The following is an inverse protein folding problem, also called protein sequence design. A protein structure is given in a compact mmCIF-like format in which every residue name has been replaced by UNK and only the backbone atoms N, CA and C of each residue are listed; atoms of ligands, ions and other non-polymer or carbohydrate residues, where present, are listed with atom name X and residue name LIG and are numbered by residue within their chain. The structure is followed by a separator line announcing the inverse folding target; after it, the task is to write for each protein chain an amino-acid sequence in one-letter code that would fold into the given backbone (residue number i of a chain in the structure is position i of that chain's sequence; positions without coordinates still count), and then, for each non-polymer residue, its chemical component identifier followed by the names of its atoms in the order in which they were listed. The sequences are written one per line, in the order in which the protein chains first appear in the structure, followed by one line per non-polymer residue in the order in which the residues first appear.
data_IF_133204322079
#
_entry.id   IF_133204322079
#
_cell.length_a   1.000
_cell.length_b   1.000
_cell.length_c   1.000
_cell.angle_alpha   90.00
_cell.angle_beta   90.00
_cell.angle_gamma   90.00
#
_symmetry.space_group_name_H-M   'P 1'
#
loop_
_entity.id
_entity.type
_entity.pdbx_description
1 polymer ?
#
# COMPACT_ATOMS: atom_id res chain seq x y z
N UNK A 1 -8.07 21.03 13.72
CA UNK A 1 -7.92 21.84 14.90
C UNK A 1 -8.66 21.16 15.75
N UNK A 2 -10.33 20.80 15.63
CA UNK A 2 -10.70 20.18 16.73
C UNK A 2 -10.15 18.91 17.38
N UNK A 3 -9.32 18.13 16.44
CA UNK A 3 -8.96 16.73 17.06
C UNK A 3 -7.81 17.17 17.86
N UNK A 4 -6.70 18.26 17.22
CA UNK A 4 -5.84 18.47 18.15
C UNK A 4 -5.77 19.83 19.70
N UNK A 5 -7.39 20.60 19.11
CA UNK A 5 -7.61 21.01 21.11
C UNK A 5 -8.13 19.54 21.51
N UNK A 6 -8.94 18.67 21.01
CA UNK A 6 -9.15 17.23 22.28
C UNK A 6 -7.76 17.09 23.11
N UNK A 7 -7.19 16.23 21.97
CA UNK A 7 -5.37 16.01 22.35
C UNK A 7 -5.19 16.73 23.86
N UNK A 8 -5.07 17.90 23.12
CA UNK A 8 -4.35 18.80 24.24
C UNK A 8 -5.02 19.09 25.61
N UNK A 9 -5.82 18.64 25.53
CA UNK A 9 -7.10 18.83 27.08
C UNK A 9 -7.19 17.23 27.73
N UNK A 10 -6.42 16.42 27.50
CA UNK A 10 -5.79 14.72 27.36
C UNK A 10 -4.71 14.67 28.56
N UNK A 11 -3.59 15.61 27.66
CA UNK A 11 -2.18 15.68 27.94
C UNK A 11 -2.07 15.51 29.46
N UNK A 12 -1.57 14.87 30.57
CA UNK A 12 -1.03 15.74 31.65
C UNK A 12 0.11 16.16 31.32
N UNK A 13 0.26 17.34 32.48
CA UNK A 13 1.30 18.33 31.68
C UNK A 13 2.88 17.67 31.92
N UNK A 14 3.59 17.69 30.82
CA UNK A 14 4.66 17.20 30.92
C UNK A 14 5.45 17.78 32.23
N UNK A 15 6.34 16.50 32.59
CA UNK A 15 7.57 16.97 34.10
C UNK A 15 8.08 18.11 34.06
N UNK A 16 8.24 18.67 32.54
CA UNK A 16 9.02 19.59 32.31
C UNK A 16 8.33 21.19 32.83
N UNK A 17 6.85 21.05 32.69
CA UNK A 17 5.63 22.08 32.62
C UNK A 17 5.59 21.97 33.81
N UNK A 18 6.16 21.18 34.93
CA UNK A 18 5.28 21.67 36.24
C UNK A 18 6.55 21.87 37.36
N UNK A 19 7.27 22.11 36.72
CA UNK A 19 8.70 22.36 36.97
C UNK A 19 8.78 24.25 36.91
N UNK A 20 8.14 24.44 35.96
CA UNK A 20 8.16 25.95 35.11
C UNK A 20 7.08 26.93 35.77
N UNK A 21 7.23 28.04 36.47
CA UNK A 21 6.42 29.04 37.15
C UNK A 21 5.15 29.19 36.44
N UNK A 22 4.00 29.90 36.74
CA UNK A 22 2.77 30.20 36.28
C UNK A 22 3.07 31.16 35.33
N UNK A 23 4.28 32.10 35.19
CA UNK A 23 4.31 33.17 34.69
C UNK A 23 5.01 32.58 33.24
N UNK A 24 6.06 32.02 33.48
CA UNK A 24 6.26 31.46 32.23
C UNK A 24 5.45 30.27 31.28
N UNK A 25 4.90 29.55 32.19
CA UNK A 25 3.45 29.01 31.05
C UNK A 25 2.74 30.00 30.82
N UNK A 26 2.28 31.08 31.11
CA UNK A 26 1.44 32.23 30.86
C UNK A 26 2.34 32.56 29.31
N UNK A 27 2.97 33.15 29.46
CA UNK A 27 3.91 33.46 28.27
C UNK A 27 4.54 32.61 27.37
N UNK A 28 4.51 31.34 27.65
CA UNK A 28 5.26 29.97 26.36
C UNK A 28 3.23 30.19 25.87
N UNK A 29 2.51 29.82 26.64
CA UNK A 29 1.12 29.72 26.09
C UNK A 29 0.31 31.46 25.09
N UNK A 30 1.24 32.72 25.41
CA UNK A 30 0.45 33.60 25.08
C UNK A 30 1.66 33.63 23.05
N UNK A 31 2.87 32.89 23.56
CA UNK A 31 3.58 33.23 22.53
C UNK A 31 2.95 32.42 21.23
N UNK A 32 2.73 30.75 21.71
CA UNK A 32 2.17 29.74 21.03
C UNK A 32 0.55 30.29 20.02
N UNK A 33 -0.16 30.93 21.39
CA UNK A 33 -1.45 31.54 20.44
C UNK A 33 -0.65 32.71 19.18
N UNK A 34 0.19 33.44 19.84
CA UNK A 34 0.85 34.91 18.74
C UNK A 34 1.04 33.51 17.33
N UNK A 35 1.73 32.95 17.48
CA UNK A 35 2.20 31.66 16.78
C UNK A 35 1.39 31.25 15.50
N UNK A 36 0.14 30.60 16.31
CA UNK A 36 -0.76 30.00 15.72
C UNK A 36 -1.43 31.12 15.19
N UNK A 37 -1.75 32.45 15.38
CA UNK A 37 -2.57 33.68 14.78
C UNK A 37 -2.24 33.65 13.33
N UNK A 38 -0.29 33.79 13.41
CA UNK A 38 0.23 33.93 12.73
C UNK A 38 0.12 33.08 11.46
N UNK A 39 0.07 31.69 12.10
CA UNK A 39 0.11 30.86 10.97
C UNK A 39 -1.25 30.54 10.14
N UNK A 40 -2.80 31.15 11.04
CA UNK A 40 -3.69 31.03 10.59
C UNK A 40 -3.79 32.16 9.69
N UNK A 41 -3.58 33.12 9.36
CA UNK A 41 -3.17 34.53 8.83
C UNK A 41 -2.45 34.18 7.46
N UNK A 42 -1.49 33.28 7.47
CA UNK A 42 -0.81 33.04 6.06
C UNK A 42 -1.82 32.38 5.03
N UNK A 43 -1.98 33.09 3.79
CA UNK A 43 -2.72 32.26 2.64
C UNK A 43 -1.30 31.10 2.39
N UNK A 44 -2.16 29.96 1.25
CA UNK A 44 -1.89 29.25 0.88
C UNK A 44 -0.30 29.52 -0.33
N UNK A 45 -0.84 30.39 -0.46
CA UNK A 45 0.50 31.00 -1.71
C UNK A 45 1.55 31.48 -0.64
N UNK A 46 1.32 32.51 0.31
CA UNK A 46 2.48 32.76 1.10
C UNK A 46 3.19 31.71 2.02
N UNK A 47 2.29 30.58 2.63
CA UNK A 47 3.29 29.45 3.08
C UNK A 47 3.85 28.43 2.11
N UNK A 48 3.22 28.54 0.47
CA UNK A 48 4.25 27.37 -0.57
C UNK A 48 5.43 28.52 -0.71
N UNK A 49 5.74 29.40 -0.60
CA UNK A 49 6.88 30.24 -0.51
C UNK A 49 8.60 29.88 0.45
N UNK A 50 7.09 29.83 1.27
CA UNK A 50 8.52 29.32 2.30
C UNK A 50 8.67 28.07 2.94
N UNK A 51 7.93 26.56 2.21
CA UNK A 51 8.51 25.21 2.34
C UNK A 51 8.98 25.10 1.02
N UNK A 52 10.34 23.97 1.28
CA UNK A 52 10.84 23.46 0.79
C UNK A 52 10.42 22.15 -0.04
N UNK A 53 9.47 21.45 0.58
CA UNK A 53 8.62 19.99 0.50
C UNK A 53 7.27 20.53 0.87
N UNK A 54 6.63 19.62 0.01
CA UNK A 54 5.45 20.05 -0.15
C UNK A 54 4.75 18.24 -0.02
N UNK A 55 3.79 17.64 0.76
CA UNK A 55 3.32 16.54 0.67
C UNK A 55 1.87 17.02 0.41
N UNK A 56 0.82 16.08 -0.56
CA UNK A 56 -0.18 15.92 -0.99
C UNK A 56 -0.92 15.19 -1.53
N UNK A 57 -1.67 14.32 -1.52
CA UNK A 57 -2.47 13.22 -2.18
C UNK A 57 -2.18 13.71 -4.05
N UNK A 58 -2.74 12.89 -4.41
CA UNK A 58 -2.44 12.93 -6.44
C UNK A 58 -4.06 13.31 -6.58
N UNK A 59 -5.24 13.39 -5.80
CA UNK A 59 -6.33 13.53 -6.01
C UNK A 59 -6.73 15.34 -5.61
N UNK A 60 -5.92 15.83 -4.79
CA UNK A 60 -5.53 16.90 -3.82
C UNK A 60 -4.95 17.86 -4.99
N UNK A 61 -3.51 17.38 -5.49
CA UNK A 61 -2.57 17.86 -6.73
C UNK A 61 -4.22 18.27 -7.46
N UNK A 62 -4.51 17.04 -8.37
CA UNK A 62 -5.84 17.32 -9.55
C UNK A 62 -6.63 18.15 -9.47
N UNK A 63 -7.07 18.16 -8.58
CA UNK A 63 -8.27 19.20 -7.90
C UNK A 63 -8.12 20.87 -8.02
N UNK A 64 -7.03 20.68 -7.22
CA UNK A 64 -6.02 22.37 -7.24
C UNK A 64 -5.36 22.47 -7.92
N UNK A 65 -4.66 21.88 -8.60
CA UNK A 65 -2.96 22.62 -9.13
C UNK A 65 -2.79 21.82 -10.61
N UNK A 66 -3.69 21.00 -11.16
CA UNK A 66 -3.10 20.23 -12.45
C UNK A 66 -3.60 21.53 -13.20
N UNK A 67 -4.15 22.52 -13.33
CA UNK A 67 -4.40 23.38 -14.35
C UNK A 67 -3.21 24.42 -13.84
N UNK A 68 -3.33 25.04 -12.65
CA UNK A 68 -2.18 26.20 -12.21
C UNK A 68 -1.36 25.63 -11.17
N UNK A 69 -0.11 24.90 -11.10
CA UNK A 69 0.61 24.74 -9.96
C UNK A 69 1.58 25.62 -9.46
N UNK A 70 1.76 25.70 -8.13
CA UNK A 70 3.01 26.50 -7.81
C UNK A 70 4.54 26.04 -8.99
N UNK A 71 5.28 27.06 -8.74
CA UNK A 71 6.67 26.40 -9.08
C UNK A 71 7.32 25.78 -8.56
N UNK A 72 7.64 24.19 -9.28
CA UNK A 72 8.50 22.71 -8.71
C UNK A 72 9.32 22.91 -9.09
N UNK A 73 10.47 22.20 -8.55
CA UNK A 73 11.57 22.03 -9.12
C UNK A 73 11.53 20.54 -9.38
N UNK A 74 10.80 19.87 -8.90
CA UNK A 74 10.82 18.36 -8.76
C UNK A 74 9.79 17.93 -8.28
N UNK A 75 8.86 16.39 -9.03
CA UNK A 75 8.07 16.11 -8.30
C UNK A 75 8.53 14.40 -7.93
N UNK A 76 7.96 13.73 -6.79
CA UNK A 76 8.19 12.47 -6.45
C UNK A 76 6.77 12.23 -6.39
N UNK A 77 6.50 11.03 -7.05
CA UNK A 77 5.31 10.33 -7.13
C UNK A 77 5.57 8.96 -6.06
N UNK A 78 5.25 8.76 -4.91
CA UNK A 78 5.08 7.80 -3.98
C UNK A 78 4.01 6.63 -4.58
N UNK A 79 4.25 5.08 -4.23
CA UNK A 79 3.11 4.28 -4.37
C UNK A 79 3.29 4.30 -6.33
N UNK A 80 3.73 4.64 -7.16
CA UNK A 80 3.26 5.16 -8.45
C UNK A 80 2.61 3.45 -9.07
N UNK A 81 3.14 2.30 -8.98
CA UNK A 81 2.54 1.08 -9.14
C UNK A 81 1.30 0.94 -8.66
N UNK A 82 0.72 1.81 -8.06
CA UNK A 82 -0.59 1.39 -7.59
C UNK A 82 -1.55 2.77 -8.01
N UNK A 83 -0.65 4.21 -8.64
CA UNK A 83 -1.59 4.92 -9.47
C UNK A 83 -1.98 4.67 -10.88
N UNK A 84 -3.10 4.99 -11.28
CA UNK A 84 -3.74 5.09 -12.61
C UNK A 84 -2.96 5.43 -13.10
N UNK A 85 -2.58 5.08 -14.32
CA UNK A 85 -1.78 5.98 -14.94
C UNK A 85 -2.60 7.25 -15.71
N UNK A 86 -3.87 7.41 -16.05
CA UNK A 86 -4.75 8.82 -16.03
C UNK A 86 -4.35 9.55 -15.52
N UNK A 87 -4.28 9.34 -13.93
CA UNK A 87 -3.80 10.60 -12.89
C UNK A 87 -2.57 11.13 -13.33
N UNK A 88 -1.97 9.81 -13.24
CA UNK A 88 -0.17 9.92 -13.46
C UNK A 88 0.01 10.97 -14.24
N UNK A 89 -0.48 11.21 -15.28
CA UNK A 89 -0.44 12.39 -16.73
C UNK A 89 -0.40 12.99 -16.34
N UNK A 90 -1.03 13.43 -15.22
CA UNK A 90 -1.28 15.34 -15.19
C UNK A 90 -0.02 15.66 -14.55
N UNK A 91 0.72 14.81 -13.75
CA UNK A 91 1.99 15.53 -13.11
C UNK A 91 3.14 15.33 -14.34
N UNK A 92 3.02 15.43 -15.28
CA UNK A 92 4.13 15.65 -16.79
C UNK A 92 3.79 16.64 -17.62
N UNK A 93 3.00 17.41 -17.05
CA UNK A 93 2.70 18.86 -17.05
C UNK A 93 3.87 20.03 -16.94
N UNK A 94 4.28 20.41 -18.47
CA UNK A 94 6.11 21.13 -18.23
C UNK A 94 6.96 20.73 -18.00
N UNK A 95 8.09 21.02 -17.67
CA UNK A 95 9.27 20.63 -17.46
C UNK A 95 9.81 20.51 -16.67
N UNK A 96 9.08 20.19 -15.44
CA UNK A 96 9.72 19.40 -14.13
C UNK A 96 9.56 18.05 -14.22
N UNK A 97 10.83 17.57 -13.70
CA UNK A 97 10.92 16.25 -13.36
C UNK A 97 9.95 15.80 -12.87
N UNK A 98 9.98 14.62 -12.73
CA UNK A 98 9.02 13.25 -12.51
C UNK A 98 10.15 12.16 -11.61
N UNK A 99 9.97 11.81 -10.63
CA UNK A 99 10.39 10.76 -10.17
C UNK A 99 9.54 9.88 -9.53
N UNK A 100 9.47 8.46 -10.26
CA UNK A 100 8.59 7.60 -9.42
C UNK A 100 9.08 6.66 -9.00
N UNK A 101 8.18 6.20 -7.59
CA UNK A 101 9.15 5.03 -7.07
C UNK A 101 8.01 4.28 -6.46
N UNK A 102 7.99 2.89 -6.37
CA UNK A 102 7.04 1.90 -6.27
C UNK A 102 7.66 0.47 -7.05
N UNK A 103 6.59 -0.61 -6.25
CA UNK A 103 7.23 -1.97 -6.54
C UNK A 103 5.65 -2.51 -7.62
N UNK A 104 6.11 -2.90 -8.64
CA UNK A 104 5.07 -3.45 -9.68
C UNK A 104 4.77 -4.55 -9.97
N UNK A 105 5.27 -5.17 -8.30
CA UNK A 105 4.80 -6.55 -7.90
C UNK A 105 4.08 -6.48 -6.77
N UNK A 106 3.73 -5.67 -6.17
CA UNK A 106 2.72 -5.18 -5.32
C UNK A 106 1.25 -5.20 -6.16
N UNK A 107 0.41 -4.16 -5.39
CA UNK A 107 -0.98 -4.27 -5.27
C UNK A 107 -0.95 -3.04 -7.34
N UNK A 108 -1.93 -3.99 -7.96
CA UNK A 108 -2.13 -2.63 -9.59
C UNK A 108 -3.24 -1.53 -9.00
N UNK A 109 -3.47 -0.92 -10.24
CA UNK A 109 -4.62 0.07 -9.81
C UNK A 109 -5.98 -0.14 -9.64
N UNK A 110 -6.63 0.06 -8.52
CA UNK A 110 -7.94 -0.31 -8.49
C UNK A 110 -8.54 0.47 -9.82
N UNK A 111 -9.22 -0.39 -10.54
CA UNK A 111 -10.28 -0.09 -11.31
C UNK A 111 -11.28 -0.07 -11.15
N UNK A 112 -12.49 1.17 -10.67
CA UNK A 112 -14.33 0.61 -10.22
C UNK A 112 -14.93 0.49 -11.25
N UNK A 113 -14.34 0.88 -12.87
CA UNK A 113 -15.35 0.51 -13.90
C UNK A 113 -15.29 -0.77 -14.04
N UNK A 114 -16.55 -1.21 -14.49
CA UNK A 114 -17.21 -2.90 -14.62
C UNK A 114 -16.37 -3.37 -15.97
N UNK A 115 -15.72 -4.33 -16.26
CA UNK A 115 -15.78 -4.87 -17.69
C UNK A 115 -16.73 -4.60 -18.36
N UNK A 116 -18.32 -5.20 -18.53
CA UNK A 116 -19.39 -5.07 -18.78
C UNK A 116 -19.58 -3.39 -19.44
N UNK A 117 -19.20 -3.01 -18.75
CA UNK A 117 -19.09 -1.07 -18.81
C UNK A 117 -18.12 -0.35 -20.16
N UNK A 118 -17.41 -1.56 -20.55
CA UNK A 118 -16.22 -0.87 -21.59
C UNK A 118 -16.32 -1.91 -22.66
N UNK A 119 -17.23 -2.50 -22.92
CA UNK A 119 -17.66 -3.77 -23.84
C UNK A 119 -17.39 -2.65 -25.26
N UNK A 120 -18.00 -1.45 -25.31
CA UNK A 120 -17.66 -1.14 -26.92
C UNK A 120 -16.03 -0.33 -26.61
N UNK A 121 -15.83 -0.96 -28.42
CA UNK A 121 -14.26 -0.51 -29.09
C UNK A 121 -14.03 1.51 -28.50
N UNK A 122 -14.79 1.81 -28.28
CA UNK A 122 -14.69 3.44 -28.19
C UNK A 122 -13.93 3.40 -26.44
N UNK A 123 -14.61 2.57 -25.82
CA UNK A 123 -14.22 2.95 -24.34
C UNK A 123 -13.14 1.46 -23.61
N UNK A 124 -12.48 0.65 -24.40
CA UNK A 124 -11.20 -0.39 -24.49
C UNK A 124 -10.33 0.66 -24.35
N UNK A 125 -9.52 1.80 -24.91
CA UNK A 125 -8.18 2.28 -24.41
C UNK A 125 -8.43 3.30 -23.52
N UNK A 126 -9.98 3.12 -22.66
CA UNK A 126 -10.17 4.19 -21.37
C UNK A 126 -9.61 3.02 -20.23
N UNK A 127 -9.92 1.65 -20.49
CA UNK A 127 -9.90 0.72 -19.64
C UNK A 127 -8.35 0.16 -19.29
N UNK A 128 -7.54 -0.01 -20.44
CA UNK A 128 -5.92 0.01 -20.23
C UNK A 128 -5.50 1.35 -19.46
N UNK A 129 -5.84 2.66 -19.83
CA UNK A 129 -5.39 4.19 -18.80
C UNK A 129 -5.91 3.52 -17.77
N UNK A 130 -6.89 3.12 -17.40
CA UNK A 130 -7.89 3.63 -15.82
C UNK A 130 -6.74 1.86 -15.06
N UNK A 131 -6.81 0.76 -15.83
CA UNK A 131 -5.83 -0.55 -15.36
C UNK A 131 -4.28 -0.18 -15.02
N UNK A 132 -3.57 0.66 -16.28
CA UNK A 132 -2.18 0.79 -16.14
C UNK A 132 -1.58 1.66 -15.08
N UNK A 133 -0.68 1.48 -14.21
CA UNK A 133 0.32 2.06 -13.75
C UNK A 133 1.30 2.33 -14.67
N UNK A 134 1.66 3.99 -14.75
CA UNK A 134 2.33 4.25 -15.35
C UNK A 134 4.07 3.75 -14.88
N UNK A 135 4.03 3.31 -13.10
CA UNK A 135 5.03 2.80 -13.09
C UNK A 135 5.68 1.66 -13.71
N UNK A 136 4.54 0.45 -13.77
CA UNK A 136 4.43 -0.84 -14.54
C UNK A 136 5.16 -0.65 -16.15
N UNK A 137 4.19 0.70 -16.66
CA UNK A 137 4.89 0.75 -17.91
C UNK A 137 6.10 1.40 -18.19
N UNK A 138 6.81 1.86 -17.25
CA UNK A 138 8.30 2.48 -17.41
C UNK A 138 9.28 1.78 -16.74
N UNK A 139 8.90 1.05 -15.96
CA UNK A 139 9.84 0.02 -15.16
C UNK A 139 10.37 -0.81 -15.92
N UNK A 140 9.32 -1.82 -16.94
CA UNK A 140 9.35 -2.68 -17.65
C UNK A 140 9.96 -1.98 -19.31
N UNK A 141 11.16 -1.77 -19.49
CA UNK A 141 11.04 -1.35 -20.52
C UNK A 141 11.82 -2.44 -21.91
N UNK A 142 10.61 -3.75 -21.79
CA UNK A 142 10.92 -4.38 -22.53
C UNK A 142 9.91 -4.35 -23.99
N UNK A 143 10.42 -4.39 -24.79
CA UNK A 143 10.10 -4.63 -26.33
C UNK A 143 9.00 -4.92 -26.72
N UNK A 144 7.64 -5.72 -25.65
CA UNK A 144 6.42 -6.19 -26.10
C UNK A 144 5.39 -5.82 -25.06
N UNK A 145 6.29 -4.51 -24.21
CA UNK A 145 5.32 -4.19 -22.98
C UNK A 145 4.01 -3.45 -23.52
N UNK A 146 2.92 -2.83 -22.99
CA UNK A 146 1.63 -1.99 -23.75
C UNK A 146 2.14 -0.80 -23.94
N UNK A 147 3.00 -0.19 -23.05
CA UNK A 147 3.21 1.06 -22.99
C UNK A 147 3.91 1.48 -24.75
N UNK A 148 4.38 0.68 -24.98
CA UNK A 148 4.40 0.88 -26.75
C UNK A 148 3.32 0.65 -28.01
N UNK A 149 2.54 -0.20 -26.86
CA UNK A 149 1.14 0.04 -27.69
C UNK A 149 0.49 1.46 -27.47
N UNK A 150 0.58 2.33 -26.59
CA UNK A 150 -0.09 3.48 -26.45
C UNK A 150 0.91 4.56 -27.11
N UNK A 151 2.31 4.13 -27.27
CA UNK A 151 2.87 4.85 -28.15
C UNK A 151 2.50 4.45 -29.53
N UNK A 152 2.60 3.69 -30.27
CA UNK A 152 2.36 3.22 -31.37
C UNK A 152 0.74 3.52 -31.78
N UNK A 153 -0.20 4.02 -30.96
CA UNK A 153 -1.33 4.62 -30.84
C UNK A 153 -1.33 6.00 -30.79
N UNK A 154 -0.50 6.72 -30.58
CA UNK A 154 -0.16 7.93 -31.05
C UNK A 154 0.00 8.18 -32.61
N UNK A 155 0.06 7.07 -33.49
CA UNK A 155 0.57 7.24 -34.88
C UNK A 155 1.72 7.27 -35.06
N UNK A 156 3.09 7.36 -34.37
CA UNK A 156 4.26 7.16 -34.44
C UNK A 156 5.60 6.31 -34.63
N UNK A 157 4.96 5.14 -35.13
CA UNK A 157 5.96 4.32 -35.54
C UNK A 157 7.38 4.19 -35.33
N UNK A 158 8.09 5.43 -35.95
CA UNK A 158 9.16 5.39 -36.04
C UNK A 158 10.04 6.33 -35.06
N UNK A 159 9.51 6.43 -34.60
CA UNK A 159 10.00 7.19 -32.99
C UNK A 159 10.49 6.38 -31.91
N UNK A 160 12.09 6.35 -31.59
CA UNK A 160 11.93 5.36 -30.30
C UNK A 160 11.19 6.06 -29.59
N UNK A 161 10.64 4.74 -28.20
CA UNK A 161 9.64 4.87 -26.96
C UNK A 161 10.37 6.17 -26.69
N UNK A 162 9.67 7.49 -25.75
CA UNK A 162 9.97 8.09 -25.15
C UNK A 162 11.37 7.85 -24.12
N UNK A 163 10.38 6.55 -23.38
CA UNK A 163 11.11 5.71 -22.47
C UNK A 163 12.79 5.00 -22.46
N UNK A 164 13.29 5.39 -23.58
CA UNK A 164 14.79 4.95 -23.69
C UNK A 164 15.71 5.72 -22.89
N UNK A 165 15.31 7.35 -22.51
CA UNK A 165 15.91 7.89 -21.98
C UNK A 165 15.67 8.17 -20.40
N UNK A 166 14.87 7.20 -19.68
CA UNK A 166 14.45 6.99 -18.47
C UNK A 166 15.43 5.89 -17.57
N UNK A 167 16.13 6.65 -16.73
CA UNK A 167 16.97 6.31 -15.59
C UNK A 167 16.04 4.88 -14.52
N UNK A 168 16.13 4.00 -14.73
CA UNK A 168 15.44 2.94 -14.04
C UNK A 168 16.87 2.62 -12.99
N UNK A 169 16.25 2.63 -11.38
CA UNK A 169 16.99 2.09 -10.42
C UNK A 169 16.24 1.22 -9.51
N UNK A 170 17.15 -0.19 -9.28
CA UNK A 170 16.24 -0.98 -9.00
C UNK A 170 16.53 -1.03 -7.10
N UNK A 171 16.09 -0.67 -6.55
CA UNK A 171 16.23 -0.73 -4.72
C UNK A 171 16.33 -2.21 -4.87
N UNK A 172 17.05 -2.91 -4.00
CA UNK A 172 17.50 -4.57 -3.87
C UNK A 172 17.76 -4.78 -2.47
N UNK A 173 17.34 -3.93 -1.50
CA UNK A 173 17.59 -4.20 0.20
C UNK A 173 16.15 -3.14 0.74
N UNK A 174 15.70 -4.40 1.41
CA UNK A 174 14.80 -4.10 2.48
C UNK A 174 15.13 -3.01 3.82
N UNK A 175 14.82 -2.53 4.11
CA UNK A 175 14.54 -1.77 5.37
C UNK A 175 13.47 -2.19 6.86
N UNK A 176 12.45 -3.12 6.10
CA UNK A 176 11.33 -3.02 6.51
C UNK A 176 11.05 -4.78 7.55
N UNK A 177 11.59 -5.78 6.72
CA UNK A 177 11.67 -7.00 7.29
C UNK A 177 13.43 -7.98 7.18
N UNK A 178 13.45 -9.29 7.80
CA UNK A 178 14.27 -9.85 8.03
C UNK A 178 14.70 -10.53 6.64
N UNK A 179 15.82 -11.63 6.54
CA UNK A 179 16.52 -12.18 5.61
C UNK A 179 15.93 -13.04 4.95
N UNK A 180 15.06 -13.78 6.08
CA UNK A 180 13.90 -14.76 5.53
C UNK A 180 13.05 -14.70 4.73
N UNK A 181 12.31 -13.70 5.14
CA UNK A 181 10.95 -13.31 3.77
C UNK A 181 12.04 -12.42 2.66
N UNK A 182 13.41 -11.97 2.88
CA UNK A 182 13.84 -11.09 1.60
C UNK A 182 14.18 -12.35 0.66
N UNK A 183 15.07 -13.22 1.24
CA UNK A 183 14.65 -14.25 0.46
C UNK A 183 13.60 -14.88 -0.23
N UNK A 184 12.93 -15.49 0.69
CA UNK A 184 11.73 -16.24 -0.20
C UNK A 184 10.54 -15.21 -1.19
N UNK A 185 10.90 -13.95 -0.73
CA UNK A 185 10.24 -13.00 -1.72
C UNK A 185 10.91 -12.67 -3.01
N UNK A 186 12.08 -12.63 -2.90
CA UNK A 186 13.23 -12.81 -3.99
C UNK A 186 13.06 -13.85 -4.58
N UNK A 187 13.07 -15.39 -4.16
CA UNK A 187 12.81 -16.08 -5.08
C UNK A 187 11.44 -16.63 -5.68
N UNK A 188 10.33 -16.44 -5.23
CA UNK A 188 9.18 -16.48 -5.56
C UNK A 188 8.41 -15.29 -6.12
N UNK A 189 8.90 -14.19 -6.03
CA UNK A 189 7.70 -12.99 -6.22
C UNK A 189 9.09 -12.11 -7.78
N UNK A 190 10.04 -11.87 -7.45
CA UNK A 190 11.36 -11.16 -8.04
C UNK A 190 12.01 -11.78 -8.49
N UNK A 191 12.28 -13.05 -8.61
CA UNK A 191 13.21 -13.77 -9.37
C UNK A 191 13.26 -13.52 -10.74
N UNK A 192 11.65 -13.49 -11.55
CA UNK A 192 11.51 -13.28 -12.85
C UNK A 192 12.10 -12.36 -13.57
N UNK A 193 12.76 -11.38 -12.72
CA UNK A 193 12.87 -9.79 -12.95
C UNK A 193 14.71 -10.08 -12.95
N UNK A 194 15.92 -10.59 -12.31
CA UNK A 194 16.44 -11.17 -11.84
C UNK A 194 17.05 -10.36 -10.73
N UNK A 195 15.76 -9.84 -9.66
CA UNK A 195 15.97 -9.29 -8.68
C UNK A 195 16.10 -10.02 -7.59
N UNK A 196 17.71 -9.88 -6.99
CA UNK A 196 17.79 -10.50 -5.73
C UNK A 196 17.55 -9.43 -4.59
N UNK A 197 16.60 -9.78 -4.00
CA UNK A 197 16.08 -9.05 -2.58
C UNK A 197 16.90 -9.43 -1.48
N UNK A 198 17.71 -8.71 -0.83
CA UNK A 198 18.56 -8.76 0.75
C UNK A 198 17.77 -7.97 1.98
N UNK A 199 18.20 -8.14 2.86
CA UNK A 199 17.61 -7.48 4.12
C UNK A 199 18.71 -6.54 4.85
N UNK A 200 18.26 -5.51 5.01
CA UNK A 200 19.22 -4.43 5.70
C UNK A 200 19.19 -4.59 7.45
N UNK A 201 17.66 -5.19 7.87
CA UNK A 201 17.69 -5.23 9.14
C UNK A 201 18.09 -6.42 9.63
N UNK A 202 18.99 -5.98 10.58
CA UNK A 202 19.46 -6.69 11.38
C UNK A 202 18.77 -7.06 12.99
N UNK A 203 17.30 -6.63 12.76
CA UNK A 203 16.39 -7.36 13.99
C UNK A 203 16.09 -8.39 13.95
N UNK A 204 16.29 -9.49 13.32
CA UNK A 204 16.14 -11.09 13.10
C UNK A 204 15.11 -11.33 11.65
N UNK A 205 14.74 -12.42 11.72
CA UNK A 205 14.05 -13.39 10.76
C UNK A 205 12.86 -13.00 11.28
N UNK A 206 12.06 -12.80 10.35
CA UNK A 206 10.18 -12.54 10.82
C UNK A 206 10.03 -13.57 11.14
N UNK A 207 8.80 -13.70 12.29
CA UNK A 207 8.33 -14.78 13.04
C UNK A 207 7.27 -14.58 12.50
N UNK A 208 6.99 -16.60 11.80
CA UNK A 208 6.01 -16.74 10.88
C UNK A 208 5.01 -17.72 11.94
N UNK A 209 3.86 -17.42 11.76
CA UNK A 209 3.03 -18.32 13.16
C UNK A 209 2.21 -18.87 11.65
N UNK A 210 1.25 -19.88 12.10
CA UNK A 210 0.47 -20.51 11.27
C UNK A 210 -0.65 -21.11 11.82
N UNK A 211 -1.93 -20.23 11.89
CA UNK A 211 -3.11 -20.82 12.30
C UNK A 211 -4.32 -21.38 11.50
N UNK A 212 -4.24 -22.80 11.54
CA UNK A 212 -5.23 -23.79 10.86
C UNK A 212 -6.94 -23.36 11.30
N UNK A 213 -7.46 -23.21 10.07
CA UNK A 213 -8.97 -23.19 10.18
C UNK A 213 -9.61 -23.43 9.09
N UNK A 214 -10.73 -23.93 9.15
CA UNK A 214 -10.88 -25.02 7.39
C UNK A 214 -11.78 -24.04 6.99
N UNK A 215 -11.55 -24.56 5.39
CA UNK A 215 -12.06 -23.28 4.31
C UNK A 215 -13.52 -23.46 4.95
N UNK A 216 -14.32 -22.39 4.00
CA UNK A 216 -15.82 -22.35 3.50
C UNK A 216 -15.87 -23.35 2.62
N UNK A 217 -17.14 -24.06 2.20
CA UNK A 217 -17.49 -24.66 1.27
C UNK A 217 -18.13 -24.22 -0.13
N UNK A 218 -18.88 -23.06 0.49
CA UNK A 218 -19.16 -21.99 0.03
C UNK A 218 -18.72 -20.78 -0.91
N UNK A 219 -19.09 -19.87 -1.82
CA UNK A 219 -18.01 -19.41 -3.31
C UNK A 219 -18.96 -17.74 -2.37
N UNK A 220 -18.62 -17.25 -1.69
CA UNK A 220 -19.45 -16.47 -0.74
C UNK A 220 -18.33 -15.21 -0.15
N UNK A 221 -16.83 -15.74 -0.61
CA UNK A 221 -15.62 -14.80 0.10
C UNK A 221 -15.67 -14.83 1.22
N UNK A 222 -16.30 -15.42 2.04
CA UNK A 222 -16.47 -15.57 3.70
C UNK A 222 -15.57 -16.89 3.59
N UNK A 223 -14.88 -16.49 5.07
CA UNK A 223 -14.87 -18.26 6.26
C UNK A 223 -15.24 -17.63 6.76
N UNK A 224 -15.98 -18.15 7.81
CA UNK A 224 -16.69 -18.03 8.86
C UNK A 224 -15.46 -18.43 10.03
N UNK A 225 -14.65 -20.25 9.73
CA UNK A 225 -14.16 -20.36 10.72
C UNK A 225 -12.91 -19.89 10.69
N UNK A 226 -12.14 -18.89 9.64
CA UNK A 226 -10.85 -18.31 9.76
C UNK A 226 -11.62 -16.98 10.20
N UNK A 227 -12.54 -16.39 10.14
CA UNK A 227 -12.78 -14.89 10.94
C UNK A 227 -13.13 -15.22 12.67
N UNK A 228 -12.94 -16.29 12.90
CA UNK A 228 -13.26 -16.36 14.36
C UNK A 228 -11.96 -17.07 14.76
N UNK A 229 -10.96 -17.81 13.96
CA UNK A 229 -9.79 -17.06 14.13
C UNK A 229 -9.00 -16.15 14.08
N UNK A 230 -9.12 -15.42 13.32
CA UNK A 230 -8.77 -13.82 13.64
C UNK A 230 -9.04 -13.26 14.79
N UNK A 231 -10.52 -13.41 15.21
CA UNK A 231 -10.81 -12.60 16.37
C UNK A 231 -10.20 -13.42 17.74
N UNK A 232 -9.87 -14.89 17.56
CA UNK A 232 -8.88 -15.11 18.71
C UNK A 232 -7.26 -14.66 18.87
N UNK A 233 -7.10 -14.78 17.58
CA UNK A 233 -5.46 -13.88 17.63
C UNK A 233 -5.51 -12.37 17.78
N UNK A 234 -6.50 -11.47 17.49
CA UNK A 234 -6.54 -10.26 18.02
C UNK A 234 -7.20 -9.97 19.62
N UNK A 235 -7.75 -11.08 20.26
CA UNK A 235 -7.90 -10.63 21.13
C UNK A 235 -6.68 -10.84 22.45
N UNK A 236 -5.47 -11.28 21.88
CA UNK A 236 -4.96 -12.27 22.66
C UNK A 236 -3.30 -11.13 22.59
N UNK A 237 -3.65 -9.95 20.96
CA UNK A 237 -2.50 -8.79 20.99
C UNK A 237 -2.56 -8.07 21.65
N UNK A 238 -1.45 -7.26 21.89
CA UNK A 238 -0.95 -6.14 22.55
C UNK A 238 -0.53 -5.54 21.10
N UNK A 239 -0.19 -3.88 21.67
CA UNK A 239 1.02 -3.14 20.75
C UNK A 239 -0.07 -2.98 18.95
N UNK A 240 1.09 -2.82 18.49
CA UNK A 240 1.06 -2.25 16.52
C UNK A 240 0.48 -3.84 15.94
N UNK A 241 -0.52 -3.75 15.30
CA UNK A 241 -1.03 -5.02 14.64
C UNK A 241 -2.50 -4.65 13.94
N UNK A 242 -2.23 -5.26 12.83
CA UNK A 242 -3.75 -5.54 12.01
C UNK A 242 -3.70 -6.79 11.35
N UNK A 243 -5.05 -7.05 11.20
CA UNK A 243 -6.19 -7.59 10.34
C UNK A 243 -6.12 -7.80 9.18
N UNK A 244 -5.50 -8.41 7.80
CA UNK A 244 -5.74 -8.09 6.75
C UNK A 244 -6.75 -9.45 6.42
N UNK A 245 -7.29 -9.03 5.01
CA UNK A 245 -8.27 -9.93 4.51
C UNK A 245 -7.97 -9.51 2.84
N UNK A 246 -7.97 -10.60 1.72
CA UNK A 246 -7.72 -9.94 0.19
C UNK A 246 -9.53 -9.29 -0.03
N UNK A 247 -10.71 -9.97 0.94
CA UNK A 247 -12.02 -9.59 0.33
C UNK A 247 -13.15 -8.57 1.24
N UNK A 248 -13.46 -7.79 0.43
CA UNK A 248 -14.55 -7.12 1.20
C UNK A 248 -15.62 -7.50 2.27
N UNK A 249 -15.95 -8.83 1.82
CA UNK A 249 -16.96 -9.11 2.58
C UNK A 249 -16.07 -10.25 3.79
N UNK A 250 -15.22 -10.53 3.36
CA UNK A 250 -14.24 -11.12 4.94
C UNK A 250 -13.83 -9.92 5.82
N UNK A 251 -13.18 -9.28 5.40
CA UNK A 251 -12.98 -8.01 6.39
C UNK A 251 -14.70 -7.01 7.26
N UNK A 252 -15.98 -7.28 6.22
CA UNK A 252 -17.34 -7.36 7.07
C UNK A 252 -17.55 -7.70 8.06
N UNK A 253 -17.31 -9.29 7.40
CA UNK A 253 -17.21 -10.60 8.60
C UNK A 253 -16.77 -10.45 9.82
N UNK A 254 -15.44 -10.19 9.65
CA UNK A 254 -14.51 -10.31 11.07
C UNK A 254 -14.84 -9.07 11.71
N UNK A 255 -15.12 -7.84 11.18
CA UNK A 255 -15.50 -6.22 12.12
C UNK A 255 -16.60 -6.62 12.52
N UNK A 256 -17.67 -7.41 12.17
CA UNK A 256 -18.92 -7.58 12.83
C UNK A 256 -18.65 -8.79 13.89
N UNK A 257 -17.77 -9.45 14.29
CA UNK A 257 -17.35 -10.49 15.44
C UNK A 257 -16.47 -9.69 16.60
N UNK A 258 -15.72 -8.91 15.31
CA UNK A 258 -14.59 -8.28 16.75
C UNK A 258 -15.21 -7.53 17.32
N UNK A 259 -16.55 -6.23 16.40
CA UNK A 259 -16.71 -5.43 17.24
C UNK A 259 -16.36 -4.17 17.29
N UNK A 260 -16.84 -3.10 17.66
CA UNK A 260 -16.36 -1.56 16.86
C UNK A 260 -15.11 -1.10 17.54
N UNK A 261 -14.46 -1.26 19.03
CA UNK A 261 -13.66 -0.64 19.51
C UNK A 261 -12.02 -1.77 18.55
N UNK A 262 -12.38 -2.70 17.97
CA UNK A 262 -11.28 -3.55 17.17
C UNK A 262 -11.41 -2.98 15.39
N UNK A 263 -12.42 -2.65 15.27
CA UNK A 263 -12.56 -2.57 13.87
C UNK A 263 -12.03 -1.59 13.07
N UNK A 264 -11.33 -0.66 13.29
CA UNK A 264 -10.24 -0.44 12.46
C UNK A 264 -8.93 -0.55 12.01
N UNK A 265 -8.81 -1.77 13.32
CA UNK A 265 -7.42 -2.62 12.91
C UNK A 265 -7.85 -4.06 11.51
N UNK A 266 -9.23 -4.11 11.64
CA UNK A 266 -9.43 -4.66 10.05
C UNK A 266 -9.57 -4.50 8.99
N UNK A 267 -8.87 -4.46 8.08
CA UNK A 267 -8.90 -3.96 6.61
C UNK A 267 -8.38 -4.81 5.69
N UNK A 268 -8.91 -4.35 3.99
CA UNK A 268 -9.09 -4.99 3.27
C UNK A 268 -7.37 -4.64 3.08
N UNK A 269 -6.35 -5.40 2.29
CA UNK A 269 -4.98 -5.78 1.78
C UNK A 269 -4.75 -4.45 0.57
N UNK A 270 -5.59 -3.74 0.24
CA UNK A 270 -6.01 -2.69 -0.55
C UNK A 270 -5.66 -1.43 0.64
N UNK A 271 -6.83 -1.92 1.40
CA UNK A 271 -7.03 -0.33 2.20
C UNK A 271 -5.49 -0.19 3.57
N UNK A 272 -4.49 -1.40 3.75
CA UNK A 272 -3.02 -1.37 4.19
C UNK A 272 -1.73 -1.11 3.51
N UNK A 273 -2.31 -0.33 2.07
CA UNK A 273 -1.49 -0.12 0.94
C UNK A 273 -0.24 1.17 1.80
N UNK A 274 0.60 1.75 2.14
CA UNK A 274 1.69 2.30 2.58
C UNK A 274 1.48 2.54 3.62
N UNK A 275 1.35 1.82 4.60
CA UNK A 275 0.96 1.32 5.92
C UNK A 275 1.71 -0.10 6.46
N UNK A 276 2.47 0.01 7.74
CA UNK A 276 2.99 -1.71 8.59
C UNK A 276 3.07 -1.32 9.54
N UNK A 277 2.97 -2.89 10.25
CA UNK A 277 3.09 -3.03 11.67
C UNK A 277 3.55 -4.17 12.09
N UNK A 278 3.95 -4.07 13.65
CA UNK A 278 4.79 -5.15 14.07
C UNK A 278 4.17 -6.45 13.83
N UNK A 279 3.17 -6.54 13.92
CA UNK A 279 2.23 -7.77 13.74
C UNK A 279 1.08 -7.46 12.94
N UNK A 280 1.09 -8.54 11.78
CA UNK A 280 -0.25 -8.65 10.98
C UNK A 280 -0.58 -9.87 10.41
N UNK A 281 -1.79 -10.18 10.56
CA UNK A 281 -2.66 -11.56 10.67
C UNK A 281 -3.15 -11.43 9.26
N UNK A 282 -2.72 -12.27 8.42
CA UNK A 282 -3.31 -12.13 7.10
C UNK A 282 -4.64 -13.60 7.18
N UNK A 283 -5.44 -13.21 7.13
CA UNK A 283 -6.36 -13.87 6.80
C UNK A 283 -6.90 -14.05 5.41
N UNK A 284 -6.29 -15.67 4.51
CA UNK A 284 -6.33 -16.14 3.75
C UNK A 284 -7.93 -16.22 2.72
N UNK A 285 -8.82 -16.32 3.29
CA UNK A 285 -10.05 -16.26 3.46
C UNK A 285 -10.74 -17.68 2.02
N UNK A 286 -9.90 -18.77 2.87
CA UNK A 286 -10.33 -19.90 1.74
C UNK A 286 -11.54 -20.28 1.76
N UNK A 287 -12.26 -20.23 0.51
CA UNK A 287 -14.11 -20.58 0.43
C UNK A 287 -13.67 -21.04 -0.78
N UNK A 288 -14.66 -22.48 -1.23
CA UNK A 288 -15.44 -22.80 -2.51
C UNK A 288 -14.05 -22.88 -3.43
N UNK A 289 -14.49 -22.50 -4.37
CA UNK A 289 -13.76 -22.47 -5.63
C UNK A 289 -12.82 -20.82 -5.72
N UNK A 290 -11.88 -20.66 -4.76
CA UNK A 290 -10.86 -19.67 -5.19
C UNK A 290 -9.35 -20.40 -5.22
N UNK A 291 -9.54 -19.58 -6.95
CA UNK A 291 -8.30 -19.76 -6.88
C UNK A 291 -6.96 -18.66 -7.41
N UNK A 292 -8.43 -17.30 -6.71
CA UNK A 292 -7.33 -16.08 -6.51
C UNK A 292 -5.98 -15.72 -6.27
N UNK A 293 -5.97 -16.45 -4.73
CA UNK A 293 -4.74 -16.88 -4.07
C UNK A 293 -4.02 -17.71 -4.77
N UNK A 294 -4.27 -18.62 -5.16
CA UNK A 294 -3.31 -19.83 -5.74
C UNK A 294 -3.56 -20.23 -7.01
N UNK A 295 -3.86 -19.66 -7.82
CA UNK A 295 -3.31 -19.45 -9.16
C UNK A 295 -1.94 -18.13 -9.48
N UNK A 296 -1.21 -18.91 -9.69
CA UNK A 296 0.31 -18.31 -9.89
C UNK A 296 0.06 -17.11 -11.30
N UNK A 297 -0.76 -17.84 -12.78
CA UNK A 297 -1.35 -17.62 -13.57
C UNK A 297 -2.05 -15.66 -13.55
N UNK A 298 -2.50 -15.70 -12.07
CA UNK A 298 -3.01 -14.39 -12.04
C UNK A 298 -2.45 -13.56 -11.07
N UNK A 299 -1.95 -12.63 -11.55
CA UNK A 299 -0.95 -11.82 -11.13
C UNK A 299 -1.17 -11.13 -9.82
N UNK A 300 -1.98 -10.76 -9.99
CA UNK A 300 -2.88 -10.01 -8.97
C UNK A 300 -2.72 -10.53 -7.04
N UNK A 301 -3.35 -12.05 -7.54
CA UNK A 301 -3.29 -12.96 -6.28
C UNK A 301 -1.91 -12.54 -5.58
N UNK A 302 -0.63 -13.03 -5.94
CA UNK A 302 0.66 -12.84 -5.85
C UNK A 302 0.83 -11.20 -5.14
N UNK A 303 0.06 -10.57 -6.45
CA UNK A 303 0.43 -8.86 -5.81
C UNK A 303 0.02 -8.77 -4.41
N UNK A 304 -1.56 -9.18 -4.08
CA UNK A 304 -1.93 -9.44 -3.07
C UNK A 304 -1.26 -9.72 -1.81
N UNK A 305 -0.82 -10.80 -2.06
CA UNK A 305 -0.08 -11.80 -1.30
C UNK A 305 1.17 -10.62 -0.66
N UNK A 306 1.84 -10.67 -1.60
CA UNK A 306 3.08 -9.89 -1.63
C UNK A 306 2.76 -8.11 -0.70
N UNK A 307 1.60 -7.87 -1.22
CA UNK A 307 1.12 -6.35 -0.34
C UNK A 307 1.04 -6.84 0.89
N UNK A 308 0.35 -7.60 1.51
CA UNK A 308 -0.24 -8.01 2.61
C UNK A 308 1.20 -8.94 3.75
N UNK A 309 2.07 -9.71 2.92
CA UNK A 309 3.04 -10.18 4.11
C UNK A 309 4.34 -9.17 3.68
N UNK A 310 4.51 -8.01 3.26
CA UNK A 310 5.47 -6.92 3.29
C UNK A 310 4.96 -5.99 4.35
N UNK A 311 4.03 -6.17 4.98
CA UNK A 311 3.43 -5.49 5.58
C UNK A 311 3.97 -5.53 7.21
N UNK A 312 4.35 -6.88 7.64
CA UNK A 312 5.06 -7.58 8.87
C UNK A 312 6.33 -6.67 9.07
N UNK A 313 6.30 -6.26 10.03
CA UNK A 313 8.05 -6.26 10.64
C UNK A 313 8.50 -6.97 11.49
N UNK A 314 7.99 -7.61 12.62
CA UNK A 314 8.46 -8.51 13.52
C UNK A 314 7.72 -9.97 13.29
N UNK A 315 6.40 -10.03 12.49
CA UNK A 315 5.36 -11.33 12.91
C UNK A 315 4.38 -11.12 12.05
N UNK A 316 4.05 -12.50 11.18
CA UNK A 316 3.45 -12.77 10.14
C UNK A 316 2.55 -14.14 10.86
N UNK A 317 1.44 -13.78 10.99
CA UNK A 317 0.19 -14.90 11.47
C UNK A 317 -0.74 -15.11 10.32
N UNK A 318 -0.92 -16.10 9.68
CA UNK A 318 -1.54 -16.89 8.50
C UNK A 318 -2.23 -17.53 9.12
N UNK A 319 -3.68 -17.21 8.79
CA UNK A 319 -4.83 -17.90 9.39
C UNK A 319 -5.42 -17.91 7.94
N UNK A 320 -5.44 -19.61 7.82
CA UNK A 320 -5.92 -20.47 6.42
C UNK A 320 -5.72 -21.72 6.64
N UNK A 321 -6.60 -22.74 5.29
CA UNK A 321 -7.15 -24.21 6.10
C UNK A 321 -5.31 -24.75 5.44
N UNK A 322 -4.71 -25.33 6.54
CA UNK A 322 -3.99 -26.00 6.26
C UNK A 322 -3.52 -27.21 5.08
N UNK A 323 -4.68 -27.95 5.26
CA UNK A 323 -4.92 -29.26 4.38
C UNK A 323 -5.13 -28.66 3.12
N UNK A 324 -5.78 -27.68 2.57
CA UNK A 324 -5.80 -26.83 1.57
C UNK A 324 -4.47 -26.36 0.55
N UNK A 325 -3.90 -25.82 1.54
CA UNK A 325 -2.62 -25.22 1.28
C UNK A 325 -1.44 -26.44 0.73
N UNK A 326 -1.27 -27.48 1.77
CA UNK A 326 -0.26 -27.89 1.62
C UNK A 326 -0.41 -29.06 0.16
N UNK A 327 -1.50 -28.83 -0.27
CA UNK A 327 -1.83 -29.79 -1.66
C UNK A 327 -1.37 -28.72 -2.95
N UNK A 328 -0.57 -27.58 -2.76
CA UNK A 328 -0.25 -27.10 -3.21
C UNK A 328 1.01 -26.06 -2.77
N UNK A 329 1.70 -27.03 -3.02
CA UNK A 329 3.49 -26.46 -2.14
C UNK A 329 4.32 -25.26 -3.25
N UNK A 330 3.98 -25.33 -4.53
CA UNK A 330 4.17 -24.47 -5.16
C UNK A 330 3.97 -23.00 -5.05
N UNK A 331 2.78 -22.54 -4.21
CA UNK A 331 2.05 -21.05 -4.38
C UNK A 331 2.97 -20.48 -2.80
N UNK A 332 3.21 -19.30 -2.97
CA UNK A 332 3.47 -18.31 -2.25
C UNK A 332 3.29 -18.78 -0.67
N UNK A 333 1.83 -18.75 -0.57
CA UNK A 333 1.49 -18.86 0.89
C UNK A 333 1.52 -19.97 1.31
N UNK A 334 1.81 -21.52 0.38
CA UNK A 334 1.86 -22.06 1.43
C UNK A 334 3.92 -22.70 1.28
N UNK A 335 4.70 -22.11 0.75
CA UNK A 335 5.81 -21.80 0.78
C UNK A 335 5.90 -20.85 2.71
N UNK A 336 5.09 -19.97 2.26
CA UNK A 336 5.40 -19.38 3.59
C UNK A 336 4.65 -19.95 4.65
N UNK A 337 4.17 -21.00 4.41
CA UNK A 337 3.59 -21.82 5.71
C UNK A 337 4.24 -22.89 6.42
N UNK A 338 5.37 -23.52 5.34
CA UNK A 338 6.22 -24.21 5.46
C UNK A 338 7.65 -23.63 6.69
N UNK A 339 7.89 -22.50 5.98
CA UNK A 339 8.76 -21.81 7.05
C UNK A 339 8.33 -21.14 8.69
N UNK A 340 7.02 -21.18 8.98
CA UNK A 340 6.70 -21.55 10.03
C UNK A 340 7.10 -22.38 10.98
N UNK A 341 7.87 -22.05 11.96
CA UNK A 341 8.62 -22.86 13.23
C UNK A 341 7.65 -23.18 14.16
#
# INVERSE_FOLDING_TARGET
LAQVKARVNDLQPDAELRELGIIEIERRMTQTQQRIHQLEQLTLEVRLHQVHVIGLTLDHYIGHWAGNRPPLAQIFLDEAAYTPLIMALTLFRGNVPVAMLGDDRQLPPVCEAKPQQMQTDALRPCLLWARSAPFAELAWNHRDHPARLLYHLGGHPQRPPPFEIIVKQTLTVSYRFGPNLAQLLGELVYDEDGIHLTAANQNGDLQIQVVHAQRSETDNWTSEAQAQAVLAQVRVRHGEYAALAPYTNQVRRIRDIIGPHLSDRVMTVNAAQGQEWDTVIFCATDCGRNPFLTDSTIPQGNATLNTAISRAKRCLILVLDCNYWHQRPRQLLSRLMLQAG
#
